data_IF_903295765404
#
_entry.id   IF_903295765404
#
_cell.length_a   1.000
_cell.length_b   1.000
_cell.length_c   1.000
_cell.angle_alpha   90.00
_cell.angle_beta   90.00
_cell.angle_gamma   90.00
#
_symmetry.space_group_name_H-M   'P 1'
#
loop_
_entity.id
_entity.type
_entity.pdbx_description
1 polymer ?
#
# COMPACT_ATOMS: atom_id res chain seq x y z
N UNK A 1 -24.69 -3.70 9.13
CA UNK A 1 -25.27 -3.46 10.05
C UNK A 1 -26.99 -3.65 9.78
N UNK A 2 -27.61 -4.08 10.57
CA UNK A 2 -29.21 -4.29 10.59
C UNK A 2 -29.85 -2.98 10.01
N UNK A 3 -31.11 -3.20 8.88
CA UNK A 3 -31.65 -2.02 8.33
C UNK A 3 -32.86 -1.84 9.45
N UNK A 4 -33.24 -0.75 9.41
CA UNK A 4 -33.94 -0.44 10.20
C UNK A 4 -35.64 -0.25 10.44
N UNK A 5 -35.68 -0.64 8.75
CA UNK A 5 -37.31 -0.39 8.25
C UNK A 5 -37.76 0.91 8.04
N UNK A 6 -36.72 1.91 7.95
CA UNK A 6 -37.49 3.32 7.79
C UNK A 6 -37.07 3.87 6.16
N UNK A 7 -37.65 4.53 5.92
CA UNK A 7 -37.27 4.99 3.85
C UNK A 7 -36.38 6.02 4.20
N UNK A 8 -35.75 6.86 5.37
CA UNK A 8 -34.91 7.63 4.97
C UNK A 8 -33.73 7.26 6.68
N UNK A 9 -32.58 8.11 6.27
CA UNK A 9 -31.46 7.81 7.50
C UNK A 9 -30.69 7.17 7.54
N UNK A 10 -29.66 6.84 8.41
CA UNK A 10 -28.29 5.94 7.93
C UNK A 10 -28.60 4.48 7.64
N UNK A 11 -29.31 3.76 8.52
CA UNK A 11 -29.66 2.43 8.35
C UNK A 11 -31.35 2.22 7.78
N UNK A 12 -31.67 2.99 6.85
CA UNK A 12 -32.86 2.65 5.87
C UNK A 12 -32.75 1.52 5.39
N UNK A 13 -33.95 1.02 4.51
CA UNK A 13 -34.44 0.18 4.45
C UNK A 13 -35.27 -1.36 4.69
N UNK A 14 -35.06 -1.95 4.06
CA UNK A 14 -36.11 -2.85 4.81
C UNK A 14 -35.61 -4.53 5.66
N UNK A 15 -36.13 -4.51 6.84
CA UNK A 15 -35.92 -5.77 7.72
C UNK A 15 -35.34 -6.69 6.61
N UNK A 16 -34.50 -7.18 6.63
CA UNK A 16 -34.03 -8.29 5.99
C UNK A 16 -33.06 -9.20 7.14
N UNK A 17 -33.10 -10.41 7.00
CA UNK A 17 -32.16 -11.49 7.27
C UNK A 17 -31.29 -11.72 6.77
N UNK A 18 -29.62 -11.60 6.86
CA UNK A 18 -28.81 -11.27 5.90
C UNK A 18 -27.75 -12.67 5.86
N UNK A 19 -27.91 -13.21 5.23
CA UNK A 19 -27.50 -14.44 4.91
C UNK A 19 -25.74 -14.20 4.57
N UNK A 20 -24.76 -15.15 5.89
CA UNK A 20 -23.54 -15.23 4.78
C UNK A 20 -22.96 -15.58 3.84
N UNK A 21 -22.46 -15.30 3.44
CA UNK A 21 -22.35 -16.16 1.85
C UNK A 21 -20.31 -16.17 1.85
N UNK A 22 -20.20 -17.29 1.19
CA UNK A 22 -18.49 -17.78 1.02
C UNK A 22 -17.91 -16.61 0.19
N UNK A 23 -16.92 -16.51 0.64
CA UNK A 23 -15.95 -15.50 -0.09
C UNK A 23 -15.76 -15.69 -1.22
N UNK A 24 -15.82 -15.35 -2.38
CA UNK A 24 -15.59 -15.46 -4.03
C UNK A 24 -13.85 -15.57 -3.78
N UNK A 25 -13.47 -16.57 -4.69
CA UNK A 25 -11.93 -16.70 -4.81
C UNK A 25 -11.39 -15.78 -5.70
N UNK A 26 -12.03 -14.95 -6.71
CA UNK A 26 -12.03 -13.69 -7.21
C UNK A 26 -11.77 -12.41 -6.54
N UNK A 27 -12.49 -12.73 -5.61
CA UNK A 27 -11.69 -11.07 -4.27
C UNK A 27 -10.51 -11.17 -3.66
N UNK A 28 -9.96 -12.65 -3.82
CA UNK A 28 -8.17 -13.13 -3.71
C UNK A 28 -7.46 -12.77 -4.22
N UNK A 29 -7.31 -11.89 -5.31
CA UNK A 29 -6.67 -11.50 -6.49
C UNK A 29 -6.12 -10.32 -5.81
N UNK A 30 -4.51 -10.15 -5.68
CA UNK A 30 -3.47 -9.58 -5.27
C UNK A 30 -2.91 -9.79 -3.75
N UNK A 31 -3.42 -10.64 -3.19
CA UNK A 31 -2.69 -11.29 -1.89
C UNK A 31 -1.26 -11.58 -2.58
N UNK A 32 -0.69 -11.43 -1.62
CA UNK A 32 0.98 -12.04 -1.83
C UNK A 32 0.67 -13.69 -1.72
N UNK A 33 1.68 -14.39 -2.38
CA UNK A 33 1.93 -15.97 -1.63
C UNK A 33 3.13 -15.75 -1.40
N UNK A 34 3.53 -16.68 -0.78
CA UNK A 34 5.23 -16.96 -0.01
C UNK A 34 5.98 -17.41 -1.41
N UNK A 35 5.67 -17.89 -2.24
CA UNK A 35 6.54 -18.03 -3.28
C UNK A 35 6.83 -16.63 -4.17
N UNK A 36 5.80 -15.36 -4.11
CA UNK A 36 6.02 -14.22 -4.87
C UNK A 36 6.53 -13.68 -3.93
N UNK A 37 6.48 -13.74 -2.72
CA UNK A 37 7.27 -12.75 -1.85
C UNK A 37 8.76 -12.80 -1.81
N UNK A 38 9.45 -14.26 -1.85
CA UNK A 38 10.51 -14.82 -1.60
C UNK A 38 10.91 -14.37 -3.29
N UNK A 39 10.55 -14.34 -4.46
CA UNK A 39 11.22 -13.88 -5.82
C UNK A 39 11.25 -12.85 -5.70
N UNK A 40 10.46 -11.95 -5.32
CA UNK A 40 10.02 -10.53 -5.12
C UNK A 40 10.89 -9.77 -4.29
N UNK A 41 11.51 -10.21 -3.34
CA UNK A 41 12.71 -10.09 -2.56
C UNK A 41 14.28 -10.14 -3.03
N UNK A 42 14.63 -11.50 -3.72
CA UNK A 42 15.49 -11.76 -4.57
C UNK A 42 16.01 -11.05 -5.34
N UNK A 43 15.29 -10.52 -6.08
CA UNK A 43 14.96 -9.76 -7.59
C UNK A 43 15.67 -8.39 -7.09
N UNK A 44 14.78 -7.62 -6.18
CA UNK A 44 14.86 -6.63 -5.52
C UNK A 44 16.80 -6.73 -5.30
N UNK A 45 17.03 -7.26 -4.12
CA UNK A 45 18.42 -7.42 -4.15
C UNK A 45 19.25 -7.60 -5.37
N UNK A 46 19.19 -8.26 -6.18
CA UNK A 46 19.90 -8.82 -7.42
C UNK A 46 19.85 -7.25 -8.63
N UNK A 47 18.72 -6.65 -8.38
CA UNK A 47 18.57 -5.23 -9.41
C UNK A 47 19.01 -4.37 -8.84
N UNK A 48 18.91 -4.29 -7.57
CA UNK A 48 19.03 -2.69 -6.81
C UNK A 48 18.11 -2.09 -6.77
N UNK A 49 18.81 -0.43 -6.65
CA UNK A 49 17.69 0.59 -6.67
C UNK A 49 17.81 1.46 -7.96
N UNK A 50 16.56 1.45 -8.77
CA UNK A 50 16.28 3.03 -9.81
C UNK A 50 16.81 4.22 -9.17
N UNK A 51 17.44 5.00 -10.67
CA UNK A 51 17.68 6.25 -9.76
C UNK A 51 16.60 7.22 -9.08
N UNK A 52 15.56 6.97 -9.35
CA UNK A 52 14.18 7.79 -8.39
C UNK A 52 14.04 7.48 -7.28
N UNK A 53 14.45 6.34 -6.72
CA UNK A 53 14.30 5.59 -5.59
C UNK A 53 15.72 5.88 -4.65
N UNK A 54 17.34 6.24 -5.22
CA UNK A 54 17.95 6.35 -4.44
C UNK A 54 17.48 7.57 -4.21
N UNK A 55 17.00 8.66 -4.80
CA UNK A 55 16.82 10.47 -4.80
C UNK A 55 15.59 10.26 -4.00
N UNK A 56 14.88 8.96 -3.46
CA UNK A 56 13.75 9.68 -2.73
C UNK A 56 14.70 9.16 -1.54
N UNK A 57 15.83 7.73 -1.60
CA UNK A 57 16.26 7.61 0.01
C UNK A 57 17.45 9.24 0.31
N UNK A 58 17.67 9.74 -0.51
CA UNK A 58 18.56 10.97 -0.57
C UNK A 58 17.77 11.88 0.36
N UNK A 59 16.54 12.63 -0.32
CA UNK A 59 15.41 13.32 0.05
C UNK A 59 14.59 13.08 1.72
N UNK A 60 14.53 11.67 1.91
CA UNK A 60 14.24 11.45 3.18
C UNK A 60 15.15 11.83 4.11
N UNK A 61 16.54 11.49 4.05
CA UNK A 61 18.12 11.95 5.05
C UNK A 61 17.93 13.20 4.93
N UNK A 62 17.90 14.00 4.29
CA UNK A 62 18.24 15.25 4.16
C UNK A 62 17.15 16.36 4.40
N UNK A 63 15.87 15.94 3.85
CA UNK A 63 15.13 17.40 3.54
C UNK A 63 13.56 16.57 4.27
N UNK A 64 13.82 15.29 4.88
CA UNK A 64 12.31 14.55 5.23
C UNK A 64 11.52 13.99 4.67
N UNK A 65 10.72 13.29 5.01
CA UNK A 65 9.46 12.84 4.42
C UNK A 65 8.33 13.76 3.22
N UNK A 66 8.21 14.79 3.92
CA UNK A 66 7.01 15.89 3.09
C UNK A 66 8.04 16.15 2.14
N UNK A 67 8.98 16.20 1.93
CA UNK A 67 9.61 16.68 0.19
C UNK A 67 9.75 15.16 -0.68
N UNK A 68 10.03 14.52 0.04
CA UNK A 68 10.03 12.87 -0.77
C UNK A 68 8.72 12.74 -1.05
N UNK A 69 7.91 12.78 -0.41
CA UNK A 69 6.32 12.60 -0.87
C UNK A 69 5.84 13.49 -2.32
N UNK A 70 6.34 14.53 -2.43
CA UNK A 70 6.07 15.88 -3.29
C UNK A 70 7.07 15.00 -4.60
N UNK A 71 8.20 14.79 -4.17
CA UNK A 71 9.04 14.23 -5.26
C UNK A 71 8.55 12.93 -5.93
N UNK A 72 8.22 11.98 -5.40
CA UNK A 72 7.34 10.68 -5.51
C UNK A 72 5.88 10.63 -6.18
N UNK A 73 5.40 11.84 -5.67
CA UNK A 73 3.74 12.03 -6.20
C UNK A 73 4.10 12.66 -7.82
N UNK A 74 5.51 13.58 -7.87
CA UNK A 74 5.02 14.00 -9.36
C UNK A 74 6.11 13.01 -10.05
N UNK A 75 6.94 12.05 -9.47
CA UNK A 75 7.11 10.36 -10.64
C UNK A 75 5.95 9.56 -10.78
N UNK A 76 5.23 9.26 -9.72
CA UNK A 76 4.28 8.17 -9.89
C UNK A 76 3.12 8.31 -10.44
N UNK A 77 2.48 10.01 -9.73
CA UNK A 77 1.33 10.36 -10.49
C UNK A 77 0.28 10.56 -9.46
N UNK A 78 0.30 9.80 -8.00
CA UNK A 78 -0.51 9.86 -6.90
C UNK A 78 -0.28 9.75 -5.61
N UNK A 79 -1.40 10.63 -4.82
CA UNK A 79 -0.44 10.44 -3.31
C UNK A 79 -0.24 9.25 -2.07
N UNK A 80 -1.35 8.43 -2.90
CA UNK A 80 -0.99 6.68 -2.10
C UNK A 80 -0.13 5.94 -3.01
N UNK A 81 0.59 6.12 -3.77
CA UNK A 81 1.55 5.94 -4.43
C UNK A 81 2.63 5.90 -3.86
N UNK A 82 2.40 6.98 -3.79
CA UNK A 82 4.09 8.24 -3.32
C UNK A 82 4.13 7.87 -1.62
N UNK A 83 3.25 7.87 -1.06
CA UNK A 83 3.37 7.08 0.12
C UNK A 83 3.72 5.74 0.56
N UNK A 84 3.21 4.83 -0.48
CA UNK A 84 3.60 3.61 -0.56
C UNK A 84 4.95 3.11 -0.77
N UNK A 85 5.34 4.11 -1.94
CA UNK A 85 7.05 3.93 -1.85
C UNK A 85 7.89 4.57 -1.16
N UNK A 86 7.32 6.12 -0.35
CA UNK A 86 8.26 6.47 0.88
C UNK A 86 8.29 5.74 1.94
N UNK A 87 7.52 4.83 1.84
CA UNK A 87 7.52 3.82 3.32
C UNK A 87 8.42 2.81 3.41
N UNK A 88 8.45 2.20 1.58
CA UNK A 88 9.37 1.26 1.34
C UNK A 88 10.87 1.69 1.16
N UNK A 89 11.00 3.10 1.22
CA UNK A 89 12.64 3.36 1.11
C UNK A 89 12.72 3.25 2.59
N UNK A 90 12.09 4.01 3.32
CA UNK A 90 12.29 3.93 4.98
C UNK A 90 12.73 2.91 5.71
N UNK A 91 11.89 2.04 4.90
CA UNK A 91 12.27 0.32 5.10
C UNK A 91 13.71 -0.07 5.10
N UNK A 92 14.06 0.58 3.89
CA UNK A 92 15.27 0.23 3.25
C UNK A 92 16.45 0.46 3.86
N UNK A 93 15.51 1.84 4.07
CA UNK A 93 16.96 3.15 4.82
C UNK A 93 17.20 2.04 6.27
N UNK A 94 16.01 1.74 7.14
CA UNK A 94 16.27 0.76 8.02
C UNK A 94 16.66 -0.31 8.08
N UNK A 95 16.49 -1.50 6.78
CA UNK A 95 17.57 -2.77 6.66
C UNK A 95 18.61 -1.99 6.87
N UNK A 96 19.09 -0.98 6.44
CA UNK A 96 20.53 -0.71 5.69
C UNK A 96 21.56 -0.31 6.72
N UNK A 97 20.77 0.19 8.05
CA UNK A 97 21.52 0.38 9.29
C UNK A 97 21.12 -0.61 10.25
N UNK A 98 20.85 -1.69 10.39
CA UNK A 98 20.41 -3.04 11.01
C UNK A 98 21.74 -3.86 10.67
N UNK A 99 22.49 -4.11 9.05
CA UNK A 99 23.10 -4.38 9.15
C UNK A 99 24.83 -3.74 9.08
#
# INVERSE_FOLDING_TARGET
MAKSGIAVGLNKGHKVEAKEVAPKPSQRKGRASKRSLFVRSLIKEVSGLSPYERRVIDLIRNAGEKRARKFAKKRLGTQKRAKVKVDEMTAVIAAARRH
#
